data_IF_063518301567
#
_entry.id   IF_063518301567
#
_cell.length_a   1.000
_cell.length_b   1.000
_cell.length_c   1.000
_cell.angle_alpha   90.00
_cell.angle_beta   90.00
_cell.angle_gamma   90.00
#
_symmetry.space_group_name_H-M   'P 1'
#
loop_
_entity.id
_entity.type
_entity.pdbx_description
1 polymer ?
#
# COMPACT_ATOMS: atom_id res chain seq x y z
N UNK A 1 -35.02 -13.11 -1.95
CA UNK A 1 -35.22 -11.65 -1.02
C UNK A 1 -34.11 -10.73 -1.40
N UNK A 2 -34.32 -9.34 -2.32
CA UNK A 2 -33.29 -8.83 -2.69
C UNK A 2 -31.93 -8.38 -2.17
N UNK A 3 -31.41 -8.63 -2.05
CA UNK A 3 -29.22 -7.67 -2.05
C UNK A 3 -29.72 -6.39 -2.13
N UNK A 4 -29.22 -4.99 -1.08
CA UNK A 4 -29.45 -3.62 -1.87
C UNK A 4 -27.92 -3.73 -2.64
N UNK A 5 -27.95 -3.30 -3.82
CA UNK A 5 -27.16 -3.11 -4.95
C UNK A 5 -26.41 -2.13 -4.06
N UNK A 6 -24.44 -2.47 -4.36
CA UNK A 6 -23.96 -1.70 -3.60
C UNK A 6 -23.65 -0.18 -3.91
N UNK A 7 -23.58 0.58 -3.29
CA UNK A 7 -23.84 2.00 -3.09
C UNK A 7 -22.38 2.76 -2.84
N UNK A 8 -22.34 3.56 -3.68
CA UNK A 8 -21.04 4.37 -4.22
C UNK A 8 -20.29 4.54 -5.46
N UNK A 9 -20.59 3.55 -6.22
CA UNK A 9 -19.42 3.38 -7.31
C UNK A 9 -18.16 2.45 -7.55
N UNK A 10 -17.62 2.48 -8.42
CA UNK A 10 -16.11 1.88 -8.64
C UNK A 10 -14.80 2.44 -7.87
N UNK A 11 -15.45 3.79 -6.93
CA UNK A 11 -14.39 4.41 -6.07
C UNK A 11 -14.67 3.73 -4.71
N UNK A 12 -15.80 3.25 -4.44
CA UNK A 12 -16.25 2.57 -3.15
C UNK A 12 -16.14 1.04 -3.33
N UNK A 13 -16.05 0.39 -2.32
CA UNK A 13 -15.36 -1.18 -2.37
C UNK A 13 -15.80 -1.76 -1.04
N UNK A 14 -16.63 -2.58 -0.78
CA UNK A 14 -17.06 -3.67 -0.32
C UNK A 14 -16.28 -4.69 0.23
N UNK A 15 -15.77 -4.88 1.02
CA UNK A 15 -14.62 -6.16 1.48
C UNK A 15 -15.52 -7.23 2.60
N UNK A 16 -15.57 -8.00 1.94
CA UNK A 16 -16.99 -9.40 3.09
C UNK A 16 -15.72 -9.88 4.35
N UNK A 17 -16.30 -9.57 5.64
CA UNK A 17 -15.64 -9.67 6.99
C UNK A 17 -14.99 -11.06 6.89
N UNK A 18 -15.14 -12.25 5.98
CA UNK A 18 -14.61 -13.32 5.78
C UNK A 18 -13.09 -13.52 4.84
N UNK A 19 -13.34 -12.07 4.05
CA UNK A 19 -12.09 -11.83 3.68
C UNK A 19 -11.09 -11.29 4.66
N UNK A 20 -12.28 -10.19 5.59
CA UNK A 20 -10.97 -9.18 6.62
C UNK A 20 -10.18 -10.45 7.25
N UNK A 21 -10.95 -11.49 7.88
CA UNK A 21 -10.47 -12.17 8.84
C UNK A 21 -9.88 -13.66 7.80
N UNK A 22 -10.07 -13.39 6.92
CA UNK A 22 -9.17 -15.23 6.32
C UNK A 22 -7.15 -14.68 6.58
N UNK A 23 -6.76 -15.76 6.84
CA UNK A 23 -5.15 -15.59 6.57
C UNK A 23 -4.93 -15.60 5.31
N UNK A 24 -4.08 -14.39 5.07
CA UNK A 24 -3.41 -14.51 3.39
C UNK A 24 -2.57 -13.65 4.01
N UNK A 25 -1.29 -13.17 2.52
CA UNK A 25 -0.48 -12.52 3.07
C UNK A 25 0.13 -11.94 1.37
N UNK A 26 -0.88 -10.82 1.50
CA UNK A 26 -0.75 -9.60 0.00
C UNK A 26 0.05 -8.82 0.29
N UNK A 27 1.41 -8.68 -0.56
CA UNK A 27 2.03 -7.50 -0.66
C UNK A 27 0.94 -6.03 -0.99
N UNK A 28 1.90 -4.42 -0.72
CA UNK A 28 1.02 -3.61 -0.44
C UNK A 28 0.03 -3.26 -2.09
N UNK A 29 0.74 -3.80 -2.85
CA UNK A 29 0.67 -3.22 -4.54
C UNK A 29 -0.69 -4.88 -4.96
N UNK A 30 -0.37 -6.25 -4.36
CA UNK A 30 -1.59 -6.46 -4.68
C UNK A 30 -2.89 -6.43 -3.89
N UNK A 31 -2.49 -6.06 -2.40
CA UNK A 31 -3.94 -5.24 -1.78
C UNK A 31 -4.02 -4.16 -2.80
N UNK A 32 -3.85 -3.47 -3.47
CA UNK A 32 -4.49 -2.53 -4.47
C UNK A 32 -4.92 -3.17 -5.53
N UNK A 33 -4.68 -3.96 -6.25
CA UNK A 33 -5.39 -5.12 -7.24
C UNK A 33 -6.84 -5.72 -6.50
N UNK A 34 -6.64 -6.15 -4.83
CA UNK A 34 -8.39 -6.79 -4.55
C UNK A 34 -8.76 -5.48 -4.24
N UNK A 35 -8.21 -4.36 -3.88
CA UNK A 35 -9.13 -3.20 -3.17
C UNK A 35 -9.80 -2.29 -4.82
N UNK A 36 -9.33 -2.81 -5.91
CA UNK A 36 -9.75 -1.96 -6.76
C UNK A 36 -10.97 -3.33 -7.48
N UNK A 37 -10.30 -4.52 -7.29
CA UNK A 37 -11.59 -5.15 -7.59
C UNK A 37 -13.00 -5.40 -6.99
N UNK A 38 -12.47 -5.34 -5.83
CA UNK A 38 -13.85 -4.96 -5.04
C UNK A 38 -14.72 -3.76 -5.31
N UNK A 39 -13.86 -2.48 -5.74
CA UNK A 39 -14.71 -1.62 -6.09
C UNK A 39 -15.68 -1.82 -7.34
N UNK A 40 -15.27 -3.03 -8.14
CA UNK A 40 -15.80 -3.17 -9.55
C UNK A 40 -16.73 -4.18 -9.16
N UNK A 41 -16.57 -5.14 -8.13
CA UNK A 41 -17.54 -6.15 -8.22
C UNK A 41 -18.88 -5.83 -7.16
N UNK A 42 -19.81 -6.50 -8.23
CA UNK A 42 -21.28 -5.61 -7.30
C UNK A 42 -21.69 -4.68 -8.20
N UNK A 43 -20.99 -3.92 -9.03
CA UNK A 43 -21.74 -2.64 -10.04
C UNK A 43 -22.57 -2.98 -11.20
N UNK A 44 -23.00 -2.41 -11.76
CA UNK A 44 -23.58 -2.66 -12.74
C UNK A 44 -24.93 -3.50 -12.93
N UNK A 45 -24.53 -4.57 -13.65
CA UNK A 45 -25.26 -5.80 -14.48
C UNK A 45 -24.60 -7.09 -13.58
N UNK A 46 -23.35 -6.70 -13.06
CA UNK A 46 -22.60 -7.79 -12.91
C UNK A 46 -23.41 -8.73 -11.29
N UNK A 47 -23.37 -9.91 -11.89
CA UNK A 47 -24.33 -11.25 -11.28
C UNK A 47 -23.18 -12.18 -10.57
N UNK A 48 -23.57 -12.70 -10.02
CA UNK A 48 -22.57 -14.30 -9.06
C UNK A 48 -22.32 -15.45 -10.26
N UNK A 49 -22.81 -15.40 -11.58
CA UNK A 49 -21.98 -16.31 -12.94
C UNK A 49 -20.83 -14.93 -13.72
N UNK A 50 -20.86 -14.12 -13.31
CA UNK A 50 -19.76 -13.00 -13.81
C UNK A 50 -18.55 -13.38 -13.40
N UNK A 51 -17.67 -13.96 -13.14
CA UNK A 51 -16.59 -14.43 -12.98
C UNK A 51 -14.85 -13.54 -13.26
N UNK A 52 -15.05 -13.25 -14.18
CA UNK A 52 -14.11 -12.56 -15.21
C UNK A 52 -14.37 -10.95 -15.08
N UNK A 53 -13.19 -10.20 -14.90
CA UNK A 53 -13.16 -8.49 -14.95
C UNK A 53 -12.07 -8.08 -15.46
N UNK A 54 -12.04 -7.03 -15.74
CA UNK A 54 -11.16 -6.11 -16.17
C UNK A 54 -11.08 -4.69 -15.56
N UNK A 55 -9.03 -4.61 -15.45
CA UNK A 55 -9.63 -3.23 -14.60
C UNK A 55 -8.16 -2.61 -15.57
N UNK A 56 -8.77 -1.75 -16.32
CA UNK A 56 -8.07 -0.26 -17.12
C UNK A 56 -7.32 0.47 -16.17
N UNK A 57 -5.88 0.09 -16.22
CA UNK A 57 -5.17 0.87 -15.42
C UNK A 57 -5.36 2.86 -15.31
N UNK A 58 -5.67 2.84 -16.77
CA UNK A 58 -6.23 4.99 -16.72
C UNK A 58 -7.23 5.03 -15.69
N UNK A 59 -8.39 3.87 -15.62
CA UNK A 59 -9.17 4.33 -14.95
C UNK A 59 -9.08 4.36 -13.34
N UNK A 60 -8.07 3.86 -13.09
CA UNK A 60 -7.83 3.96 -11.16
C UNK A 60 -6.51 4.45 -11.35
N UNK A 61 -5.72 4.90 -11.85
CA UNK A 61 -4.26 5.52 -11.52
C UNK A 61 -4.32 6.57 -10.89
N UNK A 62 -5.30 7.63 -10.78
CA UNK A 62 -5.67 8.86 -10.34
C UNK A 62 -6.16 8.68 -8.99
N UNK A 63 -6.37 7.55 -8.60
CA UNK A 63 -6.62 7.42 -7.00
C UNK A 63 -5.55 7.08 -6.38
N UNK A 64 -4.24 6.75 -7.23
CA UNK A 64 -2.98 7.06 -6.29
C UNK A 64 -2.45 8.55 -5.96
N UNK A 65 -1.89 9.00 -4.73
CA UNK A 65 -1.44 10.21 -4.95
C UNK A 65 -0.36 10.41 -5.81
N UNK A 66 -0.22 11.59 -6.24
CA UNK A 66 0.61 12.21 -7.33
C UNK A 66 2.10 11.82 -7.47
N UNK A 67 2.58 11.11 -6.17
CA UNK A 67 3.90 10.14 -6.26
C UNK A 67 3.84 8.79 -6.93
N UNK A 68 2.52 8.64 -6.63
CA UNK A 68 2.66 6.92 -7.22
C UNK A 68 1.56 6.73 -8.18
N UNK A 69 1.05 7.61 -8.89
CA UNK A 69 -0.05 7.89 -9.57
C UNK A 69 0.75 7.50 -11.06
N UNK A 70 2.51 7.90 -11.68
CA UNK A 70 2.59 8.22 -12.70
C UNK A 70 3.67 6.34 -12.63
N UNK A 71 3.77 5.67 -11.74
CA UNK A 71 4.02 4.79 -11.66
C UNK A 71 3.50 3.55 -11.12
N UNK A 72 1.85 3.49 -11.10
CA UNK A 72 1.35 2.82 -11.84
C UNK A 72 0.92 1.66 -12.12
N UNK A 73 1.40 1.97 -13.38
CA UNK A 73 1.82 0.87 -14.35
C UNK A 73 2.39 -0.31 -14.22
N UNK A 74 3.90 0.71 -13.85
CA UNK A 74 4.81 -0.75 -13.53
C UNK A 74 4.52 -1.04 -12.14
N UNK A 75 4.28 -0.20 -11.08
CA UNK A 75 3.94 -1.48 -10.16
C UNK A 75 2.61 -2.29 -9.81
N UNK A 76 1.36 -1.90 -10.79
CA UNK A 76 0.55 -2.89 -11.13
C UNK A 76 0.95 -4.32 -11.97
N UNK A 77 1.95 -3.96 -12.98
CA UNK A 77 2.67 -4.67 -13.99
C UNK A 77 3.06 -5.85 -12.59
N UNK A 78 3.83 -5.22 -11.71
CA UNK A 78 4.82 -6.49 -10.95
C UNK A 78 4.16 -6.61 -10.27
N UNK A 79 3.01 -5.96 -9.48
CA UNK A 79 2.06 -6.61 -8.62
C UNK A 79 1.28 -8.48 -9.46
N UNK A 80 0.64 -8.02 -10.51
CA UNK A 80 0.23 -8.92 -11.40
C UNK A 80 1.35 -10.61 -11.05
N UNK A 81 2.34 -10.11 -11.62
CA UNK A 81 3.75 -11.33 -11.36
C UNK A 81 3.62 -12.03 -10.14
N UNK A 82 3.01 -11.21 -8.97
CA UNK A 82 3.28 -12.06 -7.78
C UNK A 82 2.23 -12.22 -6.88
N UNK A 83 1.40 -12.79 -7.66
CA UNK A 83 0.08 -13.38 -7.06
C UNK A 83 -0.07 -14.67 -7.60
N UNK A 84 1.13 -15.23 -8.58
CA UNK A 84 1.30 -16.94 -8.68
C UNK A 84 1.25 -17.26 -7.29
N UNK A 85 0.68 -18.78 -6.99
CA UNK A 85 0.52 -19.17 -5.69
C UNK A 85 0.41 -18.59 -4.16
N UNK A 86 -0.90 -17.27 -4.59
CA UNK A 86 -1.20 -16.62 -3.67
C UNK A 86 -2.92 -16.78 -3.62
N UNK A 87 -3.28 -16.94 -2.38
CA UNK A 87 -4.72 -17.04 -2.07
C UNK A 87 -4.76 -17.38 -0.68
N UNK A 88 -5.99 -17.29 0.40
CA UNK A 88 -6.30 -17.06 1.71
C UNK A 88 -6.73 -18.58 2.06
N UNK A 89 -6.62 -18.88 3.48
CA UNK A 89 -7.28 -20.05 3.81
C UNK A 89 -8.79 -19.29 4.94
N UNK A 90 -9.55 -20.62 4.95
CA UNK A 90 -10.74 -20.09 5.40
C UNK A 90 -10.88 -21.70 6.53
N UNK A 91 -11.26 -21.17 7.94
CA UNK A 91 -11.72 -22.51 8.37
C UNK A 91 -13.32 -23.22 8.05
N UNK A 92 -13.17 -24.40 8.30
CA UNK A 92 -14.30 -25.26 7.90
C UNK A 92 -14.79 -25.91 9.12
N UNK A 93 -13.56 -26.79 9.79
CA UNK A 93 -13.74 -27.32 10.90
C UNK A 93 -12.59 -27.64 11.60
N UNK A 94 -13.00 -28.54 12.90
CA UNK A 94 -11.69 -28.78 13.70
C UNK A 94 -10.65 -29.59 12.82
N UNK A 95 -9.33 -28.73 13.00
CA UNK A 95 -7.99 -29.33 11.64
C UNK A 95 -8.23 -29.28 10.50
N UNK A 96 -9.30 -28.32 9.88
CA UNK A 96 -9.59 -28.47 8.34
C UNK A 96 -9.65 -27.32 7.63
N UNK A 97 -8.60 -26.45 6.81
CA UNK A 97 -8.46 -25.51 6.55
C UNK A 97 -8.96 -25.59 5.01
N UNK A 98 -10.15 -24.97 4.23
CA UNK A 98 -10.14 -25.03 2.60
C UNK A 98 -8.59 -23.44 2.57
N UNK A 99 -8.51 -23.84 1.40
CA UNK A 99 -7.44 -23.41 0.31
C UNK A 99 -7.91 -22.60 -0.79
N UNK A 100 -8.27 -21.04 -0.74
CA UNK A 100 -8.89 -20.46 -2.19
C UNK A 100 -7.86 -19.58 -2.90
N UNK A 101 -6.98 -19.93 -3.80
CA UNK A 101 -6.32 -19.20 -4.77
C UNK A 101 -7.45 -17.80 -5.21
N UNK A 102 -6.41 -16.47 -4.65
CA UNK A 102 -6.97 -15.18 -5.24
C UNK A 102 -7.83 -15.34 -6.84
N UNK A 103 -7.15 -15.60 -7.53
CA UNK A 103 -7.44 -15.87 -9.04
C UNK A 103 -7.12 -17.29 -9.48
N UNK A 104 -7.98 -17.60 -10.28
CA UNK A 104 -7.91 -18.63 -11.20
C UNK A 104 -7.33 -18.60 -12.24
N UNK A 105 -7.57 -16.83 -12.55
CA UNK A 105 -6.33 -16.73 -13.57
C UNK A 105 -6.39 -14.82 -13.27
N UNK A 106 -4.44 -14.80 -13.33
CA UNK A 106 -4.58 -13.04 -14.06
C UNK A 106 -3.81 -12.88 -14.72
N UNK A 107 -3.82 -11.96 -16.08
CA UNK A 107 -2.95 -11.25 -16.57
C UNK A 107 -2.79 -10.22 -16.74
N UNK A 108 -1.50 -9.43 -17.12
CA UNK A 108 -1.38 -7.94 -17.31
C UNK A 108 -1.39 -7.58 -19.32
N UNK A 109 -2.31 -7.47 -19.30
CA UNK A 109 -2.21 -6.83 -21.10
C UNK A 109 -1.92 -5.20 -21.72
N UNK A 110 -0.35 -4.97 -21.73
CA UNK A 110 0.06 -4.20 -21.95
C UNK A 110 -0.67 -4.05 -23.38
N UNK A 111 -0.99 -2.67 -23.74
CA UNK A 111 -1.08 -2.09 -24.94
C UNK A 111 0.40 -0.85 -25.37
N UNK A 112 0.92 -1.39 -26.13
CA UNK A 112 1.86 -0.63 -27.01
C UNK A 112 1.62 0.90 -27.38
N UNK A 113 2.48 2.16 -27.39
CA UNK A 113 1.83 2.99 -27.54
C UNK A 113 0.33 4.01 -27.03
N UNK A 114 0.10 3.16 -26.08
CA UNK A 114 -0.88 4.12 -25.33
C UNK A 114 -1.20 3.48 -23.85
N UNK A 115 -0.47 3.42 -23.06
CA UNK A 115 -0.42 2.81 -21.81
C UNK A 115 -1.76 3.01 -21.00
N UNK A 116 -2.51 4.02 -20.86
CA UNK A 116 -3.58 4.30 -20.48
C UNK A 116 -4.62 3.17 -21.01
N UNK A 117 -4.72 2.32 -22.23
CA UNK A 117 -5.27 1.40 -22.62
C UNK A 117 -4.63 0.12 -21.93
N UNK A 118 -3.85 0.28 -21.62
CA UNK A 118 -3.56 -1.37 -20.68
C UNK A 118 -4.22 -1.86 -19.24
N UNK A 119 -4.11 -3.06 -19.27
CA UNK A 119 -5.21 -3.92 -18.24
C UNK A 119 -4.81 -4.91 -17.77
N UNK A 120 -5.70 -4.86 -16.63
CA UNK A 120 -5.10 -6.48 -15.76
C UNK A 120 -6.39 -7.05 -15.92
N UNK A 121 -6.91 -8.52 -16.79
CA UNK A 121 -7.55 -9.12 -16.66
C UNK A 121 -7.34 -10.08 -15.58
N UNK A 122 -8.30 -10.31 -15.07
CA UNK A 122 -8.38 -11.45 -13.62
C UNK A 122 -10.22 -12.50 -14.03
N UNK A 123 -9.44 -13.27 -13.45
CA UNK A 123 -10.95 -14.47 -13.06
C UNK A 123 -10.99 -15.24 -12.19
N UNK A 124 -12.25 -14.78 -10.61
CA UNK A 124 -12.11 -15.62 -9.88
C UNK A 124 -12.88 -16.51 -9.85
N UNK A 125 -12.32 -17.51 -8.78
CA UNK A 125 -13.16 -19.09 -8.28
C UNK A 125 -14.40 -18.49 -8.55
N UNK A 126 -15.88 -19.35 -8.71
CA UNK A 126 -17.50 -19.53 -8.55
C UNK A 126 -17.30 -19.06 -7.29
N UNK A 127 -16.98 -19.93 -6.47
CA UNK A 127 -17.59 -20.26 -4.79
C UNK A 127 -16.70 -18.58 -3.82
N UNK A 128 -15.55 -17.79 -4.31
CA UNK A 128 -14.96 -16.79 -4.76
C UNK A 128 -16.03 -15.78 -4.86
N UNK A 129 -16.14 -15.45 -5.69
CA UNK A 129 -17.25 -14.97 -6.11
C UNK A 129 -18.63 -14.50 -5.46
N UNK A 130 -19.64 -16.13 -5.24
CA UNK A 130 -20.32 -16.38 -4.27
C UNK A 130 -20.41 -15.71 -2.99
N UNK A 131 -19.17 -16.24 -2.60
CA UNK A 131 -18.50 -15.72 -1.15
C UNK A 131 -18.58 -14.07 -1.07
N UNK A 132 -18.07 -12.83 -2.01
CA UNK A 132 -17.98 -11.82 -1.89
C UNK A 132 -19.74 -11.33 -2.44
N UNK A 133 -20.43 -11.84 -3.05
CA UNK A 133 -21.58 -11.68 -3.68
C UNK A 133 -22.47 -11.82 -2.56
N UNK A 134 -22.80 -12.76 -1.73
CA UNK A 134 -23.52 -12.96 -0.62
C UNK A 134 -23.17 -12.66 0.68
N UNK A 135 -21.65 -11.77 0.75
CA UNK A 135 -21.84 -11.36 2.54
C UNK A 135 -22.61 -10.08 2.53
N UNK A 136 -22.78 -10.47 3.80
CA UNK A 136 -23.87 -9.38 4.34
C UNK A 136 -22.95 -8.49 5.59
N UNK A 137 -21.65 -8.77 6.27
CA UNK A 137 -21.11 -8.28 6.70
C UNK A 137 -19.44 -7.95 5.71
N UNK A 138 -19.14 -6.96 6.42
CA UNK A 138 -17.90 -6.35 5.69
C UNK A 138 -17.29 -5.02 5.97
N UNK A 139 -16.73 -4.21 5.80
CA UNK A 139 -15.88 -2.93 5.52
C UNK A 139 -16.51 -2.47 4.16
N UNK A 140 -17.28 -1.46 4.17
CA UNK A 140 -17.50 -0.30 2.98
C UNK A 140 -16.53 1.07 3.15
N UNK A 141 -15.48 1.29 2.03
CA UNK A 141 -14.27 1.76 2.25
C UNK A 141 -14.25 2.46 0.71
N UNK A 142 -13.97 4.23 0.57
CA UNK A 142 -12.90 4.60 -0.68
C UNK A 142 -12.03 3.93 -0.75
N UNK A 143 -11.72 3.15 -1.80
CA UNK A 143 -10.48 2.42 -2.26
C UNK A 143 -9.10 3.63 -2.28
N UNK A 144 -9.44 4.87 -2.29
CA UNK A 144 -8.36 5.95 -2.42
C UNK A 144 -7.74 5.57 -0.91
N UNK A 145 -7.89 5.18 -0.10
CA UNK A 145 -7.69 5.47 0.98
C UNK A 145 -6.44 4.41 1.22
N UNK A 146 -7.18 2.93 1.24
CA UNK A 146 -5.94 1.68 1.54
C UNK A 146 -5.44 1.72 0.13
N UNK A 147 -5.49 2.70 -1.07
CA UNK A 147 -4.30 2.35 -2.22
C UNK A 147 -3.47 3.44 -1.82
N UNK A 148 -3.31 4.12 -1.02
CA UNK A 148 -2.33 5.27 -0.36
C UNK A 148 -1.32 4.84 0.41
N UNK A 149 -1.81 3.71 1.86
CA UNK A 149 -1.62 3.18 2.30
C UNK A 149 -0.19 2.40 1.89
N UNK A 150 1.41 2.96 2.32
CA UNK A 150 2.34 2.13 2.15
C UNK A 150 2.67 0.94 2.94
N UNK A 151 2.17 0.51 3.48
CA UNK A 151 2.45 -0.91 4.43
C UNK A 151 1.56 -1.71 4.55
N UNK A 152 1.87 -3.16 4.21
CA UNK A 152 0.76 -4.01 4.20
C UNK A 152 0.08 -4.53 5.54
N UNK A 153 0.72 -4.29 6.78
CA UNK A 153 0.23 -4.35 7.92
C UNK A 153 -1.10 -3.15 8.30
N UNK A 154 -0.87 -2.23 7.60
CA UNK A 154 -1.69 -0.56 7.72
C UNK A 154 -2.62 -0.77 7.05
N UNK A 155 -2.60 -1.83 5.61
CA UNK A 155 -3.73 -1.88 5.14
C UNK A 155 -4.61 -2.77 5.63
N UNK A 156 -4.18 -4.02 6.00
CA UNK A 156 -4.92 -5.39 6.72
C UNK A 156 -5.71 -4.79 7.97
N UNK A 157 -5.26 -3.89 8.97
CA UNK A 157 -5.42 -3.29 10.10
C UNK A 157 -6.68 -2.48 9.88
N UNK A 158 -6.48 -1.27 8.77
CA UNK A 158 -7.84 -0.61 8.21
C UNK A 158 -8.85 -1.51 7.60
N UNK A 159 -8.77 -2.62 6.93
CA UNK A 159 -9.88 -3.06 6.60
C UNK A 159 -10.76 -3.71 8.32
N UNK A 160 -10.03 -3.90 9.09
CA UNK A 160 -10.42 -4.48 10.43
C UNK A 160 -11.27 -3.61 11.29
N UNK A 161 -10.31 -2.80 11.03
CA UNK A 161 -10.56 -1.47 12.06
C UNK A 161 -12.11 -0.69 11.23
N UNK A 162 -12.32 -0.44 9.85
CA UNK A 162 -13.26 -0.05 9.45
C UNK A 162 -14.46 -1.16 9.64
N UNK A 163 -14.46 -2.26 9.59
CA UNK A 163 -15.57 -3.59 9.79
C UNK A 163 -16.32 -3.53 10.81
N UNK A 164 -15.38 -2.64 11.91
CA UNK A 164 -15.62 -2.62 13.13
C UNK A 164 -16.14 -1.36 14.04
N UNK A 165 -16.14 -0.66 12.99
CA UNK A 165 -16.10 1.29 13.09
C UNK A 165 -17.31 1.74 13.70
N UNK A 166 -18.52 0.88 13.43
CA UNK A 166 -19.74 0.94 13.94
C UNK A 166 -20.19 0.46 15.27
N UNK A 167 -19.71 -0.59 14.96
CA UNK A 167 -19.51 -1.66 16.39
C UNK A 167 -19.25 -1.35 17.68
N UNK A 168 -20.00 -1.37 18.39
CA UNK A 168 -19.95 -0.79 19.50
C UNK A 168 -19.65 0.46 20.17
N UNK A 169 -19.96 1.75 19.32
CA UNK A 169 -18.90 2.93 19.27
C UNK A 169 -17.83 3.03 18.41
N UNK A 170 -17.27 2.17 17.84
CA UNK A 170 -15.91 2.12 17.34
C UNK A 170 -15.03 0.94 18.31
N UNK A 171 -15.79 0.66 19.69
CA UNK A 171 -15.24 -0.06 20.14
C UNK A 171 -14.88 -2.02 20.54
N UNK A 172 -13.94 -2.31 20.38
CA UNK A 172 -13.77 -3.68 20.27
C UNK A 172 -12.71 -4.45 20.85
N UNK A 173 -12.52 -5.45 21.09
CA UNK A 173 -11.26 -5.88 21.60
C UNK A 173 -11.25 -7.67 20.55
N UNK A 174 -9.50 -7.64 20.53
CA UNK A 174 -8.92 -8.59 19.75
C UNK A 174 -8.01 -9.52 20.62
N UNK A 175 -8.38 -10.86 20.67
CA UNK A 175 -6.61 -11.04 21.36
C UNK A 175 -6.11 -11.17 19.88
N UNK A 176 -4.59 -10.52 20.65
CA UNK A 176 -3.06 -10.78 20.72
C UNK A 176 -2.75 -11.77 19.90
N UNK A 177 -3.21 -12.97 19.96
CA UNK A 177 -2.91 -14.28 19.05
C UNK A 177 -3.62 -14.05 17.72
N UNK A 178 -4.79 -13.66 18.16
CA UNK A 178 -5.55 -13.70 16.22
C UNK A 178 -5.17 -12.56 15.55
N UNK A 179 -4.88 -11.62 15.78
CA UNK A 179 -4.62 -10.35 15.42
C UNK A 179 -3.27 -10.92 14.87
N UNK A 180 -2.39 -11.78 15.63
CA UNK A 180 -1.05 -12.54 14.73
C UNK A 180 -1.41 -13.13 13.72
N UNK A 181 -2.18 -14.07 13.87
CA UNK A 181 -2.75 -15.37 12.47
C UNK A 181 -3.50 -14.72 11.45
N UNK A 182 -4.82 -13.33 11.56
CA UNK A 182 -4.95 -12.70 10.98
C UNK A 182 -3.82 -11.91 9.73
N UNK A 183 -2.79 -11.51 10.75
CA UNK A 183 -1.35 -10.88 9.69
C UNK A 183 -0.60 -11.71 9.08
N UNK A 184 -0.78 -13.37 9.45
CA UNK A 184 0.18 -14.12 8.78
C UNK A 184 1.53 -13.96 9.27
N UNK A 185 1.65 -13.84 10.63
CA UNK A 185 3.09 -13.33 11.23
C UNK A 185 3.78 -14.30 12.18
N UNK A 186 4.95 -14.95 11.62
CA UNK A 186 5.41 -16.21 12.48
C UNK A 186 5.42 -15.93 13.56
N UNK A 187 5.66 -17.20 14.32
CA UNK A 187 5.29 -17.36 15.95
C UNK A 187 6.31 -17.24 16.44
N UNK A 188 7.48 -16.87 15.34
CA UNK A 188 8.60 -16.63 16.33
C UNK A 188 8.94 -15.47 16.35
N UNK A 189 8.39 -14.90 16.09
CA UNK A 189 8.48 -13.14 16.15
C UNK A 189 8.50 -12.73 17.46
N UNK A 190 9.33 -12.30 17.78
CA UNK A 190 8.99 -11.43 19.58
C UNK A 190 8.26 -10.17 19.38
N UNK A 191 7.18 -10.61 20.54
CA UNK A 191 5.84 -9.18 20.83
C UNK A 191 6.33 -8.07 20.28
N UNK A 192 7.39 -7.66 20.94
CA UNK A 192 7.83 -6.04 20.50
C UNK A 192 7.83 -5.63 19.50
N UNK A 193 8.37 -6.61 18.47
CA UNK A 193 8.73 -6.13 16.90
C UNK A 193 7.01 -6.44 16.52
N UNK A 194 6.71 -7.43 16.78
CA UNK A 194 5.76 -7.91 16.17
C UNK A 194 3.90 -6.05 16.49
N UNK A 195 3.95 -6.19 17.67
CA UNK A 195 3.74 -4.36 18.10
C UNK A 195 3.62 -3.35 17.02
N UNK A 196 5.35 -3.40 17.04
CA UNK A 196 5.84 -2.18 16.76
C UNK A 196 5.20 -1.92 14.69
N UNK A 197 5.63 -3.29 14.22
CA UNK A 197 5.17 -3.61 13.00
C UNK A 197 3.34 -3.75 12.76
N UNK A 198 2.53 -4.18 13.39
CA UNK A 198 1.37 -3.88 13.33
C UNK A 198 0.22 -2.84 14.15
N UNK A 199 0.78 -2.30 15.12
CA UNK A 199 0.12 -1.41 15.62
C UNK A 199 0.97 -0.44 15.72
N UNK A 200 2.05 0.50 15.84
CA UNK A 200 2.79 1.61 15.80
C UNK A 200 2.93 2.39 14.55
N UNK A 201 3.26 1.71 13.88
CA UNK A 201 3.21 2.10 12.31
C UNK A 201 1.84 2.49 11.50
N UNK A 202 1.21 1.42 11.71
CA UNK A 202 -0.57 1.23 11.28
C UNK A 202 -1.33 2.67 11.77
N UNK A 203 -0.66 2.66 13.19
CA UNK A 203 -1.39 3.67 13.74
C UNK A 203 -0.95 5.13 13.82
N UNK A 204 0.54 5.15 12.98
CA UNK A 204 0.34 6.92 12.27
C UNK A 204 0.09 6.56 10.82
N UNK A 205 0.10 5.64 10.14
CA UNK A 205 -0.53 5.86 8.76
C UNK A 205 -1.83 5.81 8.55
N UNK A 206 -2.21 5.22 9.48
CA UNK A 206 -4.08 5.16 9.73
C UNK A 206 -4.58 6.55 9.68
N UNK A 207 -3.91 6.80 11.04
CA UNK A 207 -4.51 8.02 12.06
C UNK A 207 -3.83 9.66 11.20
N UNK A 208 -2.95 9.34 9.62
CA UNK A 208 -2.60 10.06 9.18
C UNK A 208 -3.19 10.05 7.80
N UNK A 209 -3.76 9.40 7.40
CA UNK A 209 -4.06 9.38 5.60
C UNK A 209 -5.54 8.87 5.58
N UNK A 210 -5.97 8.27 6.33
CA UNK A 210 -7.56 7.66 6.01
C UNK A 210 -8.74 8.07 6.70
N UNK A 211 -9.90 8.07 6.29
CA UNK A 211 -10.72 8.75 6.81
C UNK A 211 -11.51 7.88 8.10
N UNK A 212 -10.99 7.50 8.85
CA UNK A 212 -11.08 6.97 10.36
C UNK A 212 -9.32 7.28 11.29
N UNK A 213 -10.06 7.58 12.52
CA UNK A 213 -8.48 7.62 12.74
C UNK A 213 -9.23 6.12 14.25
N UNK A 214 -7.92 5.75 15.10
CA UNK A 214 -7.99 5.02 15.88
C UNK A 214 -6.93 4.89 17.11
N UNK A 215 -7.79 4.69 18.11
CA UNK A 215 -6.57 4.43 19.94
C UNK A 215 -6.67 2.96 19.76
N UNK A 216 -5.30 2.70 20.53
CA UNK A 216 -5.54 1.03 20.74
C UNK A 216 -4.83 1.69 22.20
N UNK A 217 -5.14 0.10 23.34
CA UNK A 217 -4.75 -0.24 24.69
C UNK A 217 -4.31 -1.53 24.33
N UNK A 218 -3.41 -1.57 24.74
CA UNK A 218 -3.06 -2.97 25.39
C UNK A 218 -3.04 -3.77 26.30
N UNK A 219 -3.77 -4.63 26.54
CA UNK A 219 -4.33 -5.69 27.50
C UNK A 219 -3.23 -6.53 27.61
N UNK A 220 -3.07 -6.93 29.18
CA UNK A 220 -1.77 -7.28 29.79
C UNK A 220 -1.86 -8.91 30.47
N UNK A 221 -1.48 -9.77 30.79
CA UNK A 221 -2.28 -11.06 31.90
C UNK A 221 -1.05 -11.56 31.93
N UNK A 222 -0.92 -12.58 33.10
CA UNK A 222 0.65 -12.84 33.63
C UNK A 222 0.32 -14.07 33.55
N UNK A 223 1.41 -14.10 32.94
CA UNK A 223 1.59 -15.98 32.15
C UNK A 223 1.58 -17.19 32.76
N UNK A 224 2.11 -18.05 33.24
CA UNK A 224 2.33 -19.00 34.09
C UNK A 224 4.07 -19.15 34.50
N UNK A 225 4.69 -18.48 33.84
CA UNK A 225 6.11 -18.26 34.00
C UNK A 225 6.22 -16.85 35.02
N UNK A 226 5.23 -16.24 35.45
CA UNK A 226 5.27 -14.90 36.28
C UNK A 226 5.30 -13.95 35.72
N UNK A 227 5.64 -13.70 34.41
CA UNK A 227 6.32 -12.52 33.76
C UNK A 227 4.67 -12.05 32.86
N UNK A 228 5.01 -10.75 32.99
CA UNK A 228 2.78 -10.08 31.92
C UNK A 228 3.57 -10.02 30.66
N UNK A 229 2.61 -11.26 30.08
CA UNK A 229 2.46 -10.86 28.66
C UNK A 229 1.16 -9.91 27.54
N UNK A 230 1.54 -10.25 26.48
CA UNK A 230 0.20 -9.19 25.59
C UNK A 230 -0.79 -10.35 25.52
N UNK A 231 -1.88 -10.16 25.88
CA UNK A 231 -3.26 -11.00 25.56
C UNK A 231 -3.67 -10.45 24.39
N UNK A 232 -4.36 -9.26 24.44
CA UNK A 232 -5.47 -8.78 23.40
C UNK A 232 -4.93 -7.27 23.36
N UNK A 233 -5.51 -6.81 22.09
CA UNK A 233 -5.78 -5.45 22.23
C UNK A 233 -6.65 -4.60 22.16
N UNK A 234 -6.82 -3.79 22.98
CA UNK A 234 -8.70 -3.04 22.53
C UNK A 234 -9.07 -2.22 21.89
N UNK A 235 -9.53 -1.24 20.81
CA UNK A 235 -9.10 -0.90 19.81
C UNK A 235 -10.54 0.33 20.03
N UNK A 236 -10.34 1.83 20.15
CA UNK A 236 -11.44 2.63 19.76
C UNK A 236 -11.25 2.99 18.32
N UNK A 237 -12.05 3.31 17.22
CA UNK A 237 -11.97 3.46 16.45
C UNK A 237 -13.16 4.98 15.85
N UNK A 238 -12.80 5.93 15.55
CA UNK A 238 -13.95 7.25 15.22
C UNK A 238 -13.78 7.23 13.72
N UNK A 239 -14.47 7.70 12.99
CA UNK A 239 -15.01 8.08 11.77
C UNK A 239 -14.45 9.84 11.20
N UNK A 240 -13.28 9.84 10.56
CA UNK A 240 -13.03 11.57 10.66
C UNK A 240 -12.99 12.04 9.59
N UNK A 241 -14.02 13.25 9.06
CA UNK A 241 -13.58 13.85 7.87
C UNK A 241 -12.27 13.91 7.61
N UNK A 242 -11.64 13.73 6.23
CA UNK A 242 -10.24 14.42 5.77
C UNK A 242 -11.18 14.39 4.65
N UNK A 243 -11.03 16.34 4.05
CA UNK A 243 -10.61 16.19 2.78
C UNK A 243 -9.84 15.77 1.97
N UNK A 244 -9.60 14.58 1.38
CA UNK A 244 -9.17 14.19 0.62
C UNK A 244 -7.86 15.12 0.18
N UNK A 245 -6.81 14.47 0.25
CA UNK A 245 -5.33 15.35 -0.59
C UNK A 245 -5.38 14.80 -1.78
N UNK A 246 -6.08 14.50 -2.27
CA UNK A 246 -7.16 14.01 -3.28
C UNK A 246 -7.46 15.57 -3.68
N UNK A 247 -6.68 16.39 -4.34
CA UNK A 247 -7.36 17.90 -5.39
C UNK A 247 -8.39 17.37 -6.05
N UNK A 248 -9.80 17.41 -5.52
CA UNK A 248 -10.76 16.98 -6.75
C UNK A 248 -10.45 17.69 -8.07
N UNK A 249 -9.95 16.23 -8.62
CA UNK A 249 -10.41 16.51 -10.27
C UNK A 249 -12.14 17.11 -10.58
N UNK A 250 -12.01 18.41 -10.25
CA UNK A 250 -13.01 19.04 -11.29
C UNK A 250 -13.17 17.65 -12.71
N UNK A 251 -13.66 16.72 -12.48
CA UNK A 251 -14.46 16.24 -13.67
C UNK A 251 -15.23 17.15 -14.42
N UNK A 252 -14.63 17.83 -15.17
CA UNK A 252 -15.07 19.04 -16.78
C UNK A 252 -14.98 18.42 -17.72
N UNK A 253 -15.63 17.08 -18.05
CA UNK A 253 -15.70 17.01 -19.06
C UNK A 253 -17.47 17.49 -19.70
N UNK A 254 -17.76 18.08 -19.26
CA UNK A 254 -18.66 19.02 -20.30
C UNK A 254 -18.22 20.07 -21.04
N UNK A 255 -18.51 19.41 -22.35
CA UNK A 255 -18.49 20.42 -23.79
C UNK A 255 -17.25 20.85 -24.37
N UNK A 256 -16.19 19.47 -24.42
CA UNK A 256 -15.25 19.63 -25.25
C UNK A 256 -14.34 21.36 -25.86
N UNK A 257 -13.86 21.73 -24.63
CA UNK A 257 -13.17 23.12 -25.20
C UNK A 257 -11.53 22.55 -24.54
N UNK A 258 -10.30 22.56 -25.66
CA UNK A 258 -9.55 22.77 -25.12
C UNK A 258 -8.63 23.00 -23.95
N UNK A 259 -8.17 22.66 -22.86
CA UNK A 259 -7.50 23.24 -21.80
C UNK A 259 -6.42 23.52 -22.25
N UNK A 260 -7.02 25.27 -21.74
CA UNK A 260 -5.62 26.50 -21.59
C UNK A 260 -4.23 25.92 -20.71
N UNK A 261 -3.06 26.02 -21.05
CA UNK A 261 -2.41 25.60 -20.21
C UNK A 261 -1.82 26.98 -19.40
N UNK A 262 -1.75 27.29 -18.78
CA UNK A 262 -0.98 28.32 -18.12
C UNK A 262 0.30 28.72 -18.83
N UNK A 263 0.70 29.75 -18.26
CA UNK A 263 2.63 30.29 -18.55
C UNK A 263 3.20 29.23 -18.05
N UNK A 264 3.22 29.61 -16.89
CA UNK A 264 4.14 28.81 -15.68
C UNK A 264 4.03 26.75 -16.30
N UNK A 265 3.03 26.81 -16.63
CA UNK A 265 2.64 24.81 -17.17
C UNK A 265 3.29 25.38 -18.50
N UNK A 266 3.37 26.16 -19.35
CA UNK A 266 3.89 25.82 -20.80
C UNK A 266 5.59 26.24 -20.91
N UNK A 267 5.56 26.83 -19.75
CA UNK A 267 7.11 27.35 -19.41
C UNK A 267 7.89 25.76 -18.85
N UNK A 268 7.38 25.19 -17.85
CA UNK A 268 7.42 23.65 -17.20
C UNK A 268 7.37 22.85 -18.71
N UNK A 269 6.60 22.62 -19.90
CA UNK A 269 6.13 21.64 -20.74
C UNK A 269 7.37 21.73 -21.81
N UNK A 270 7.78 22.89 -22.20
CA UNK A 270 8.77 23.22 -23.00
C UNK A 270 9.99 23.18 -22.48
N UNK A 271 10.13 23.34 -21.12
CA UNK A 271 11.91 23.14 -21.08
C UNK A 271 12.28 21.67 -20.76
N UNK A 272 11.19 20.87 -19.77
CA UNK A 272 11.22 19.30 -19.49
C UNK A 272 10.61 18.55 -20.04
N UNK A 273 10.24 18.67 -21.35
CA UNK A 273 9.08 17.33 -22.52
C UNK A 273 8.64 16.70 -21.90
N UNK A 274 7.52 17.56 -20.91
CA UNK A 274 6.64 16.92 -20.59
C UNK A 274 5.03 17.07 -20.07
N UNK A 275 3.96 16.29 -19.98
CA UNK A 275 2.73 16.15 -20.74
C UNK A 275 2.18 17.39 -19.72
N UNK A 276 0.77 18.03 -20.02
CA UNK A 276 0.47 19.47 -19.15
C UNK A 276 0.19 19.03 -17.15
N UNK A 277 -0.13 17.29 -17.56
CA UNK A 277 -0.26 16.77 -15.57
C UNK A 277 1.21 16.83 -15.06
N UNK A 278 1.98 16.19 -16.14
CA UNK A 278 3.30 15.90 -15.41
C UNK A 278 4.12 18.02 -15.32
N UNK A 279 3.80 18.25 -15.79
CA UNK A 279 4.44 20.16 -15.44
C UNK A 279 3.18 20.76 -14.54
N UNK A 280 1.95 20.40 -13.87
CA UNK A 280 1.14 20.46 -12.46
C UNK A 280 1.94 20.41 -11.72
N UNK A 281 2.29 18.72 -11.89
CA UNK A 281 2.75 17.90 -10.42
C UNK A 281 4.04 18.71 -10.19
N UNK A 282 4.73 18.85 -11.25
CA UNK A 282 6.27 19.59 -10.76
C UNK A 282 5.51 20.80 -10.10
N UNK A 283 5.22 22.08 -10.94
CA UNK A 283 4.50 23.11 -10.26
C UNK A 283 3.96 22.99 -8.59
N UNK A 284 2.95 22.24 -8.60
CA UNK A 284 2.33 22.09 -7.08
C UNK A 284 3.52 21.17 -5.95
N UNK A 285 4.41 20.69 -6.20
CA UNK A 285 5.23 20.15 -5.51
C UNK A 285 6.44 21.22 -5.46
N UNK A 286 6.89 21.75 -6.03
CA UNK A 286 7.80 22.94 -6.11
C UNK A 286 7.10 23.61 -4.79
N UNK A 287 5.71 24.54 -5.42
CA UNK A 287 5.19 24.96 -4.27
C UNK A 287 4.91 24.58 -2.74
N UNK A 288 4.61 23.26 -2.70
CA UNK A 288 4.42 22.73 -1.52
C UNK A 288 5.92 22.56 -0.64
N UNK A 289 6.79 22.98 -1.31
CA UNK A 289 7.99 22.66 -0.71
C UNK A 289 9.00 23.97 -0.80
N UNK A 290 7.91 25.06 -0.70
CA UNK A 290 8.81 26.08 -1.30
C UNK A 290 9.60 26.29 -1.86
N UNK A 291 9.80 25.96 -2.97
CA UNK A 291 10.63 26.50 -3.40
C UNK A 291 10.21 27.75 -4.53
N UNK A 292 11.56 27.90 -4.59
CA UNK A 292 11.82 29.85 -6.10
C UNK A 292 11.68 29.12 -7.48
N UNK A 293 11.12 30.29 -8.28
CA UNK A 293 10.91 29.57 -9.21
C UNK A 293 12.31 29.24 -10.41
N UNK A 294 13.85 29.98 -9.53
CA UNK A 294 14.86 29.89 -9.88
C UNK A 294 15.37 28.59 -9.64
N UNK A 295 15.39 28.18 -7.92
CA UNK A 295 15.39 26.78 -7.56
C UNK A 295 15.04 25.51 -8.33
N UNK A 296 13.16 25.85 -9.04
CA UNK A 296 12.61 24.87 -9.66
C UNK A 296 13.22 25.05 -11.21
N UNK A 297 13.96 25.56 -11.75
CA UNK A 297 14.36 25.38 -13.36
C UNK A 297 15.80 24.99 -13.33
N UNK A 298 16.34 25.46 -11.97
CA UNK A 298 17.91 24.36 -11.58
C UNK A 298 17.73 23.00 -11.52
N UNK A 299 16.85 22.61 -10.76
CA UNK A 299 16.44 21.42 -10.33
C UNK A 299 16.01 20.55 -12.07
N UNK A 300 15.06 21.11 -12.62
CA UNK A 300 14.99 20.88 -13.73
C UNK A 300 15.80 21.00 -14.42
N UNK A 301 16.67 21.65 -15.23
CA UNK A 301 17.94 21.81 -16.03
C UNK A 301 19.32 20.69 -15.59
N UNK A 302 19.29 20.42 -14.02
CA UNK A 302 19.65 19.55 -13.48
C UNK A 302 19.82 17.86 -13.75
N UNK A 303 18.38 17.80 -13.88
CA UNK A 303 17.82 16.31 -13.89
C UNK A 303 17.81 15.91 -15.64
N UNK A 304 17.66 16.74 -16.55
CA UNK A 304 18.06 16.78 -17.79
C UNK A 304 19.18 16.30 -18.15
N UNK A 305 19.84 16.52 -17.33
CA UNK A 305 21.70 16.17 -17.46
C UNK A 305 21.85 14.75 -16.60
N UNK A 306 21.00 14.46 -16.45
CA UNK A 306 21.34 12.97 -15.29
C UNK A 306 20.68 11.61 -16.92
N UNK A 307 21.21 10.48 -16.90
CA UNK A 307 21.05 9.49 -17.59
C UNK A 307 19.92 8.55 -16.41
N UNK A 308 18.80 9.17 -16.58
CA UNK A 308 17.78 8.52 -15.61
C UNK A 308 16.61 8.12 -16.39
N UNK A 309 15.83 7.12 -16.50
CA UNK A 309 14.55 6.30 -17.17
C UNK A 309 13.32 7.02 -17.43
N UNK A 310 13.42 7.75 -16.11
CA UNK A 310 12.46 8.68 -15.93
C UNK A 310 12.40 10.20 -14.72
N UNK A 311 12.68 10.93 -15.76
CA UNK A 311 13.09 12.25 -15.78
C UNK A 311 12.09 13.29 -14.66
N UNK A 312 10.73 13.28 -15.21
CA UNK A 312 9.76 13.69 -13.61
C UNK A 312 9.76 13.25 -12.26
N UNK A 313 10.05 11.88 -12.76
CA UNK A 313 10.01 11.16 -11.11
C UNK A 313 11.16 11.49 -10.31
N UNK A 314 12.62 11.87 -11.08
CA UNK A 314 13.79 12.02 -10.39
C UNK A 314 13.30 13.55 -9.97
N UNK A 315 13.29 14.38 -11.01
CA UNK A 315 12.20 15.89 -10.53
C UNK A 315 11.44 16.25 -9.32
N UNK A 316 10.71 15.35 -9.45
CA UNK A 316 9.73 15.25 -8.36
C UNK A 316 10.49 15.02 -7.18
N UNK A 317 11.44 14.06 -6.88
CA UNK A 317 12.04 13.90 -5.74
C UNK A 317 13.14 14.85 -5.34
N UNK A 318 13.39 15.37 -5.76
CA UNK A 318 14.61 16.34 -6.09
C UNK A 318 13.76 17.31 -5.23
N UNK A 319 12.74 18.24 -5.65
CA UNK A 319 11.93 19.30 -5.25
C UNK A 319 11.28 18.93 -4.03
N UNK A 320 11.19 17.66 -3.28
CA UNK A 320 10.64 17.08 -2.30
C UNK A 320 12.06 17.22 -1.28
N UNK A 321 13.26 16.37 -1.75
CA UNK A 321 13.73 16.34 0.03
C UNK A 321 15.37 16.63 -0.50
N UNK A 322 15.11 18.00 -1.31
CA UNK A 322 16.65 18.77 -2.11
C UNK A 322 17.65 18.00 -2.52
N UNK A 323 18.60 18.81 -3.05
CA UNK A 323 20.17 18.26 -3.36
C UNK A 323 20.98 17.37 -2.38
N UNK A 324 20.72 15.82 -2.24
CA UNK A 324 21.50 14.99 -1.96
C UNK A 324 22.37 14.25 -3.41
N UNK A 325 23.75 14.87 -3.72
CA UNK A 325 24.54 14.20 -4.14
C UNK A 325 24.91 12.87 -4.13
N UNK A 326 24.14 11.96 -4.69
CA UNK A 326 25.00 10.73 -4.17
C UNK A 326 26.88 10.88 -4.83
N UNK A 327 27.56 10.70 -4.08
CA UNK A 327 28.92 11.23 -4.43
C UNK A 327 29.03 9.89 -5.97
N UNK A 328 29.87 10.77 -7.03
CA UNK A 328 29.82 9.63 -8.25
C UNK A 328 30.40 8.64 -7.45
N UNK A 329 29.98 7.46 -7.81
CA UNK A 329 30.56 6.18 -8.56
C UNK A 329 31.29 6.15 -10.25
N UNK A 330 32.36 6.49 -9.79
CA UNK A 330 33.03 7.30 -10.86
C UNK A 330 33.86 5.65 -11.02
N UNK A 331 33.77 5.31 -12.46
CA UNK A 331 34.66 4.22 -13.23
C UNK A 331 34.55 3.01 -12.80
N UNK A 332 34.35 2.45 -13.80
CA UNK A 332 34.90 0.43 -13.79
C UNK A 332 36.73 0.40 -13.38
N UNK A 333 37.15 0.03 -12.36
CA UNK A 333 38.18 -0.17 -12.22
C UNK A 333 37.72 -1.48 -11.75
N UNK A 334 38.23 -2.41 -12.64
CA UNK A 334 38.24 -4.26 -12.23
C UNK A 334 39.43 -4.29 -11.28
N UNK A 335 38.40 -4.77 -10.26
CA UNK A 335 39.29 -5.71 -9.16
C UNK A 335 39.86 -5.08 -7.87
N UNK A 336 39.03 -4.88 -6.87
CA UNK A 336 39.57 -5.79 -5.58
C UNK A 336 38.56 -6.65 -4.22
N UNK A 337 38.99 -7.57 -4.07
CA UNK A 337 37.80 -8.24 -3.26
C UNK A 337 38.06 -7.58 -1.85
N UNK A 338 36.59 -7.59 -1.14
CA UNK A 338 36.17 -6.94 0.40
C UNK A 338 37.52 -7.56 1.33
N UNK A 339 37.91 -6.34 1.87
CA UNK A 339 39.32 -6.48 2.45
C UNK A 339 38.62 -6.67 4.24
N UNK A 340 38.46 -7.66 4.80
CA UNK A 340 37.86 -7.77 5.90
C UNK A 340 39.13 -7.68 7.43
N UNK A 341 40.17 -6.90 7.14
CA UNK A 341 40.94 -6.57 8.12
C UNK A 341 40.35 -5.95 9.42
N UNK A 342 39.62 -5.17 9.17
CA UNK A 342 38.67 -3.91 10.66
C UNK A 342 37.84 -4.99 11.48
N UNK A 343 37.29 -6.30 10.88
CA UNK A 343 36.42 -6.84 11.72
C UNK A 343 37.47 -8.23 12.14
N UNK A 344 38.72 -8.38 11.80
CA UNK A 344 39.60 -9.44 11.99
C UNK A 344 40.39 -9.02 13.27
N UNK A 345 40.58 -7.47 13.29
CA UNK A 345 41.86 -6.71 14.30
C UNK A 345 41.61 -6.72 15.79
N UNK A 346 39.67 -6.31 15.73
CA UNK A 346 38.79 -6.44 16.54
C UNK A 346 38.72 -8.04 17.27
N UNK A 347 38.68 -9.09 16.66
CA UNK A 347 38.38 -10.18 17.01
C UNK A 347 39.85 -10.86 17.86
N UNK A 348 41.36 -10.85 17.08
CA UNK A 348 42.26 -10.94 17.37
C UNK A 348 42.90 -10.33 18.69
N UNK A 349 42.48 -9.11 19.26
CA UNK A 349 42.61 -8.59 20.76
C UNK A 349 41.30 -8.50 21.51
N UNK A 350 40.47 -9.75 21.54
CA UNK A 350 39.78 -9.83 22.30
C UNK A 350 40.38 -10.87 23.27
N UNK A 351 40.55 -10.58 24.53
CA UNK A 351 41.04 -11.81 25.06
C UNK A 351 39.94 -13.24 25.89
N UNK A 352 39.97 -14.35 24.99
CA UNK A 352 38.57 -15.22 25.38
C UNK A 352 39.07 -15.50 26.83
N UNK A 353 39.68 -15.99 27.44
CA UNK A 353 39.94 -16.37 28.80
C UNK A 353 39.18 -15.34 29.54
N UNK A 354 39.44 -14.27 29.44
CA UNK A 354 38.81 -12.94 30.40
C UNK A 354 36.98 -13.31 30.51
N UNK A 355 36.76 -13.41 28.88
CA UNK A 355 35.43 -13.67 28.83
C UNK A 355 34.79 -14.73 29.17
N UNK A 356 35.53 -15.53 28.91
CA UNK A 356 34.39 -16.85 29.26
C UNK A 356 35.00 -16.92 31.00
N UNK A 357 35.46 -16.34 31.67
CA UNK A 357 35.49 -16.18 33.08
C UNK A 357 34.70 -15.38 34.04
N UNK A 358 34.06 -14.13 33.10
CA UNK A 358 33.18 -13.47 33.34
C UNK A 358 31.86 -14.35 33.01
N UNK A 359 31.57 -15.05 31.90
CA UNK A 359 30.47 -15.78 32.11
C UNK A 359 30.03 -16.90 32.97
N UNK A 360 31.22 -17.43 33.46
CA UNK A 360 31.21 -18.73 33.97
C UNK A 360 30.95 -17.98 36.02
N UNK A 361 31.16 -17.13 35.69
CA UNK A 361 31.18 -16.30 37.15
C UNK A 361 30.21 -15.38 37.42
N UNK A 362 28.83 -15.76 36.95
CA UNK A 362 27.33 -14.84 37.51
C UNK A 362 26.24 -16.35 37.37
#
# INVERSE_FOLDING_TARGET
>A
MNRKKKRGGTEVAFRPQTIIEARYDLDRRQNDILDILLGIVGEGDDTEENTRYEINIGDVKHLYNLQDESNAYSYLQKAVKKFEGLGFRLKEDEGTDIYYPWFSKIKYQKKRGDENRSKIVLDLHPEVKEMIMSAKQGAYYRIEYPLNLTKKYSKRLYYLLKDKETFNGGVFVISFDELRKMMKIPESYANGNVKREILDKPYEEINGNTDISFEYELISEKLPSGQHGISAVRFKVKRVKRNSTIVEYETIEENGETVSTTEDEQEIIDLFDCSIKEARDILRTAKANDRTHEQLIEILSYTLKKQVENKVGYALTILKNGYNEPTKLGGRQNGSAWNNKDLDTAYAQMNFEDLEKQLLSN
#
